data_IF_328905636016
#
_entry.id   IF_328905636016
#
_cell.length_a   1.000
_cell.length_b   1.000
_cell.length_c   1.000
_cell.angle_alpha   90.00
_cell.angle_beta   90.00
_cell.angle_gamma   90.00
#
_symmetry.space_group_name_H-M   'P 1'
#
loop_
_entity.id
_entity.type
_entity.pdbx_description
1 polymer ?
#
# COMPACT_ATOMS: atom_id res chain seq x y z
N UNK A 1 -18.80 19.11 14.93
CA UNK A 1 -19.52 17.45 14.75
C UNK A 1 -18.60 16.75 15.69
N UNK A 2 -16.84 17.20 15.87
CA UNK A 2 -16.47 16.35 16.89
C UNK A 2 -15.88 17.05 18.06
N UNK A 3 -16.70 17.74 18.50
CA UNK A 3 -16.72 18.37 20.10
C UNK A 3 -17.38 17.25 20.63
N UNK A 4 -18.24 16.52 20.85
CA UNK A 4 -18.79 15.10 21.42
C UNK A 4 -17.53 13.77 21.37
N UNK A 5 -16.76 14.23 20.68
CA UNK A 5 -15.77 13.07 20.74
C UNK A 5 -14.75 13.69 21.80
N UNK A 6 -14.35 14.74 22.12
CA UNK A 6 -13.31 15.28 23.06
C UNK A 6 -13.87 15.58 24.36
N UNK A 7 -15.10 15.70 24.05
CA UNK A 7 -15.79 15.66 26.08
C UNK A 7 -16.23 14.09 26.08
N UNK A 8 -16.33 13.41 25.22
CA UNK A 8 -16.35 12.19 25.91
C UNK A 8 -14.86 11.56 26.62
N UNK A 9 -13.37 11.61 25.98
CA UNK A 9 -12.85 11.41 26.39
C UNK A 9 -12.02 12.29 27.38
N UNK A 10 -12.75 13.44 27.18
CA UNK A 10 -12.26 14.13 28.94
C UNK A 10 -12.82 13.26 30.06
N UNK A 11 -13.94 12.93 29.69
CA UNK A 11 -14.65 12.27 30.80
C UNK A 11 -14.37 10.87 30.59
N UNK A 12 -13.94 10.06 29.96
CA UNK A 12 -13.04 8.76 30.40
C UNK A 12 -11.70 8.91 31.37
N UNK A 13 -10.49 9.88 30.67
CA UNK A 13 -9.86 10.43 31.39
C UNK A 13 -10.29 10.94 32.71
N UNK A 14 -11.35 11.55 33.02
CA UNK A 14 -11.41 12.00 34.53
C UNK A 14 -11.73 11.00 35.46
N UNK A 15 -12.58 9.83 34.52
CA UNK A 15 -13.24 8.58 35.34
C UNK A 15 -12.06 7.48 35.60
N UNK A 16 -11.20 8.04 34.75
CA UNK A 16 -10.30 6.42 35.18
C UNK A 16 -9.08 7.49 36.27
N UNK A 17 -8.96 8.49 36.33
CA UNK A 17 -8.53 8.96 37.45
C UNK A 17 -9.01 8.83 38.50
N UNK A 18 -10.37 8.95 38.44
CA UNK A 18 -10.98 8.57 40.12
C UNK A 18 -11.09 7.22 40.58
N UNK A 19 -11.22 6.45 39.57
CA UNK A 19 -10.83 4.86 39.85
C UNK A 19 -9.22 4.53 40.39
N UNK A 20 -8.73 5.25 40.19
CA UNK A 20 -7.10 4.77 40.08
C UNK A 20 -6.81 4.30 38.76
N UNK A 21 -7.42 3.91 37.41
CA UNK A 21 -7.63 3.62 36.52
C UNK A 21 -6.21 4.34 35.62
N UNK A 22 -6.18 5.16 35.74
CA UNK A 22 -4.69 6.27 35.19
C UNK A 22 -3.82 5.62 34.57
N UNK A 23 -3.43 4.70 34.70
CA UNK A 23 -2.62 3.97 33.71
C UNK A 23 -2.27 4.55 32.48
N UNK A 24 -0.90 4.17 32.11
CA UNK A 24 -0.57 4.82 30.59
C UNK A 24 -1.24 3.79 29.68
N UNK A 25 -1.71 2.38 29.83
CA UNK A 25 -2.29 1.99 28.88
C UNK A 25 -3.69 2.10 28.31
N UNK A 26 -4.46 2.61 29.76
CA UNK A 26 -5.98 3.26 29.41
C UNK A 26 -5.54 4.40 28.86
N UNK A 27 -5.06 5.08 29.16
CA UNK A 27 -4.95 6.27 28.85
C UNK A 27 -4.27 6.93 26.98
N UNK A 28 -3.78 5.74 26.34
CA UNK A 28 -3.23 5.54 25.34
C UNK A 28 -4.61 4.85 24.50
N UNK A 29 -5.20 4.54 25.15
CA UNK A 29 -6.47 3.30 24.67
C UNK A 29 -7.38 4.48 24.60
N UNK A 30 -7.62 5.91 25.39
CA UNK A 30 -8.76 6.52 25.63
C UNK A 30 -8.44 7.88 24.17
N UNK A 31 -7.06 8.22 24.31
CA UNK A 31 -6.95 8.99 22.85
C UNK A 31 -6.81 8.06 21.64
N UNK A 32 -6.99 6.96 21.41
CA UNK A 32 -6.93 6.40 20.10
C UNK A 32 -8.62 6.28 19.82
N UNK A 33 -9.12 5.87 20.57
CA UNK A 33 -10.32 5.87 20.44
C UNK A 33 -11.21 7.38 20.09
N UNK A 34 -10.34 8.36 20.94
CA UNK A 34 -10.20 10.12 19.91
C UNK A 34 -10.28 9.89 19.00
N UNK A 35 -9.03 9.54 18.31
CA UNK A 35 -8.52 9.94 17.46
C UNK A 35 -8.94 8.98 15.75
N UNK A 36 -9.39 7.93 16.53
CA UNK A 36 -10.12 7.06 15.33
C UNK A 36 -11.72 7.72 14.99
N UNK A 37 -12.39 8.90 15.59
CA UNK A 37 -13.30 9.34 15.32
C UNK A 37 -12.80 10.46 14.15
N UNK A 38 -12.11 10.81 14.17
CA UNK A 38 -11.50 11.97 13.65
C UNK A 38 -10.71 10.92 11.75
N UNK A 39 -10.41 9.79 12.57
CA UNK A 39 -9.93 8.84 11.05
C UNK A 39 -11.27 8.53 10.49
N UNK A 40 -11.52 8.35 10.97
CA UNK A 40 -13.30 7.48 10.82
C UNK A 40 -13.61 8.52 9.52
N UNK A 41 -13.75 9.59 9.55
CA UNK A 41 -14.76 10.70 8.76
C UNK A 41 -13.66 11.21 7.82
N UNK A 42 -12.47 10.68 7.56
CA UNK A 42 -11.34 11.28 6.71
C UNK A 42 -11.42 10.30 5.88
N UNK A 43 -12.28 8.34 6.15
CA UNK A 43 -11.86 7.23 5.26
C UNK A 43 -10.82 7.30 5.49
N UNK A 44 -9.99 7.17 6.70
CA UNK A 44 -8.36 6.50 7.31
C UNK A 44 -8.55 5.57 7.79
N UNK A 45 -7.69 4.48 7.92
CA UNK A 45 -7.39 3.29 8.70
C UNK A 45 -6.44 4.04 9.64
N UNK A 46 -6.70 3.10 11.15
CA UNK A 46 -5.76 3.78 12.31
C UNK A 46 -5.28 2.35 12.07
N UNK A 47 -3.81 2.24 12.56
CA UNK A 47 -2.97 0.32 13.01
C UNK A 47 -2.29 1.11 13.96
N UNK A 48 -2.38 0.32 15.45
CA UNK A 48 -1.60 0.26 16.64
C UNK A 48 0.08 -0.89 16.60
N UNK A 49 0.49 -0.43 17.34
CA UNK A 49 1.82 -1.09 17.88
C UNK A 49 2.77 -1.55 16.26
N UNK A 50 3.17 -0.71 15.70
CA UNK A 50 3.06 -0.54 14.35
C UNK A 50 4.70 -1.16 14.20
N UNK A 51 5.39 -2.06 13.59
CA UNK A 51 6.91 -2.10 12.82
C UNK A 51 6.98 -1.08 11.86
N UNK A 52 7.95 -0.02 12.09
CA UNK A 52 8.47 0.46 10.98
C UNK A 52 9.11 0.43 10.58
N UNK A 53 10.61 0.75 9.51
CA UNK A 53 12.20 0.77 9.37
C UNK A 53 12.36 2.43 8.81
N UNK A 54 13.81 2.59 9.49
CA UNK A 54 14.42 3.76 9.19
C UNK A 54 15.70 3.13 8.13
N UNK A 55 16.72 4.24 7.43
CA UNK A 55 17.78 3.85 7.02
C UNK A 55 18.76 4.55 7.74
N UNK A 56 19.02 3.82 8.96
CA UNK A 56 20.54 4.55 9.62
C UNK A 56 21.83 4.35 9.32
N UNK A 57 22.81 5.14 8.92
CA UNK A 57 23.80 4.89 8.03
C UNK A 57 23.64 3.84 7.02
N UNK A 58 22.82 3.71 6.17
CA UNK A 58 22.77 2.52 5.01
C UNK A 58 22.11 1.27 5.42
N UNK A 59 21.88 1.61 7.05
CA UNK A 59 21.32 -0.01 7.19
C UNK A 59 20.33 0.02 7.83
N UNK A 60 19.17 -0.93 7.29
CA UNK A 60 17.86 -1.12 7.71
C UNK A 60 17.61 -1.38 9.35
N UNK A 61 17.47 -0.71 10.15
CA UNK A 61 16.95 -0.12 11.35
C UNK A 61 15.47 -0.39 11.93
N UNK A 62 15.10 -1.42 12.20
CA UNK A 62 13.01 -1.50 12.78
C UNK A 62 13.14 -0.16 14.04
N UNK A 63 12.31 0.47 13.83
CA UNK A 63 11.54 1.11 15.15
C UNK A 63 10.13 0.98 15.00
N UNK A 64 9.79 1.32 16.30
CA UNK A 64 8.63 0.69 17.01
C UNK A 64 7.89 2.18 17.66
N UNK A 65 6.61 2.18 16.47
CA UNK A 65 5.42 3.58 16.57
C UNK A 65 4.12 2.93 17.63
N UNK A 66 3.84 3.93 18.38
CA UNK A 66 2.51 3.63 18.86
C UNK A 66 1.06 3.73 17.94
N UNK A 67 1.51 3.95 17.27
CA UNK A 67 0.27 3.62 16.04
C UNK A 67 0.71 4.45 14.67
N UNK A 68 0.19 4.36 13.53
CA UNK A 68 0.06 4.70 12.31
C UNK A 68 -1.53 4.90 11.66
N UNK A 69 -1.69 6.21 10.66
CA UNK A 69 -2.77 6.67 9.68
C UNK A 69 -2.32 5.77 8.59
N UNK A 70 -3.24 5.39 7.79
CA UNK A 70 -3.25 5.10 6.49
C UNK A 70 -4.63 5.47 5.85
N UNK A 71 -4.11 6.00 4.49
CA UNK A 71 -5.18 6.49 3.51
C UNK A 71 -5.27 5.48 2.19
N UNK A 72 -5.94 4.58 1.75
CA UNK A 72 -5.67 3.72 0.50
C UNK A 72 -4.65 3.00 0.34
N UNK A 73 -4.19 2.24 2.03
CA UNK A 73 -2.99 1.60 1.99
C UNK A 73 -1.60 2.44 2.22
N UNK A 74 -1.80 3.59 1.62
CA UNK A 74 -0.64 4.42 1.90
C UNK A 74 -0.28 5.09 3.44
N UNK A 75 0.47 5.00 3.98
CA UNK A 75 0.90 5.52 5.48
C UNK A 75 0.79 6.76 5.05
N UNK A 76 0.32 7.81 5.90
CA UNK A 76 -0.02 9.37 5.89
C UNK A 76 0.59 10.32 7.00
N UNK A 77 0.59 9.43 8.43
CA UNK A 77 1.19 10.24 9.44
C UNK A 77 1.18 8.61 10.47
N UNK A 78 1.81 9.34 11.82
CA UNK A 78 2.36 8.67 13.07
C UNK A 78 1.78 8.89 14.57
N UNK A 79 1.81 8.08 15.00
CA UNK A 79 1.19 8.21 16.89
C UNK A 79 2.26 7.93 17.61
N UNK A 80 2.64 8.78 18.61
CA UNK A 80 3.65 8.59 19.60
C UNK A 80 3.14 9.20 20.82
N UNK A 81 2.37 8.15 21.74
CA UNK A 81 2.56 8.16 22.98
C UNK A 81 3.22 8.38 23.96
N UNK A 82 3.27 9.45 25.48
CA UNK A 82 4.01 8.85 26.25
C UNK A 82 3.22 9.11 27.45
N UNK A 83 4.32 8.74 28.40
CA UNK A 83 3.29 8.88 29.96
C UNK A 83 3.30 10.51 30.13
N UNK A 84 2.20 10.71 31.08
CA UNK A 84 2.12 12.51 31.50
C UNK A 84 3.07 12.73 32.61
N UNK A 85 3.76 11.94 32.81
CA UNK A 85 5.30 12.02 33.18
C UNK A 85 6.95 12.73 32.84
N UNK A 86 6.39 12.24 32.00
CA UNK A 86 7.69 12.23 30.62
C UNK A 86 7.46 13.36 29.89
N UNK A 87 8.90 14.05 29.74
CA UNK A 87 9.53 15.18 29.03
C UNK A 87 9.23 14.87 27.64
N UNK A 88 8.18 15.82 27.05
CA UNK A 88 7.73 15.42 25.81
C UNK A 88 9.56 15.93 24.53
N UNK A 89 9.38 17.12 25.40
CA UNK A 89 10.99 17.51 23.99
C UNK A 89 11.88 16.69 24.43
N UNK A 90 12.16 16.09 25.58
CA UNK A 90 13.77 14.86 25.66
C UNK A 90 12.74 13.75 24.84
N UNK A 91 11.76 13.36 24.85
CA UNK A 91 11.45 12.39 23.77
C UNK A 91 11.36 12.42 22.63
N UNK A 92 11.13 13.59 22.18
CA UNK A 92 10.90 14.12 20.69
C UNK A 92 12.31 13.97 20.00
N UNK A 93 13.38 14.67 21.07
CA UNK A 93 14.65 15.20 20.46
C UNK A 93 15.37 13.61 20.51
N UNK A 94 15.00 12.42 21.24
CA UNK A 94 15.17 10.85 21.05
C UNK A 94 14.87 10.51 19.92
N UNK A 95 13.68 10.62 19.77
CA UNK A 95 12.98 10.30 18.72
C UNK A 95 13.73 10.80 17.28
N UNK A 96 14.05 12.51 16.99
CA UNK A 96 14.83 13.01 15.89
C UNK A 96 16.31 11.82 15.70
N UNK A 97 17.00 12.01 16.59
CA UNK A 97 17.97 11.33 16.52
C UNK A 97 18.49 10.07 16.09
N UNK A 98 16.52 9.06 16.66
CA UNK A 98 16.71 8.09 15.95
C UNK A 98 16.05 7.95 14.36
N UNK A 99 15.88 9.17 13.92
CA UNK A 99 15.63 8.89 12.68
C UNK A 99 14.08 8.70 12.47
N UNK A 100 13.10 8.88 13.39
CA UNK A 100 11.92 8.46 13.56
C UNK A 100 11.32 9.64 12.30
N UNK A 101 9.91 9.05 11.28
CA UNK A 101 9.41 9.79 11.06
C UNK A 101 8.34 10.67 11.46
N UNK A 102 8.76 12.26 10.77
CA UNK A 102 8.40 13.69 11.08
C UNK A 102 7.79 14.26 10.10
N UNK A 103 6.77 13.52 8.76
CA UNK A 103 6.49 14.22 7.66
C UNK A 103 4.80 14.18 8.46
N UNK A 104 4.41 13.60 9.07
CA UNK A 104 3.01 13.75 9.90
C UNK A 104 2.99 13.12 11.33
N UNK A 105 3.52 13.69 11.87
CA UNK A 105 3.60 12.85 13.15
C UNK A 105 3.06 13.69 14.54
N UNK A 106 2.37 12.99 15.58
CA UNK A 106 1.68 13.40 16.46
C UNK A 106 2.40 12.60 17.96
N UNK A 107 3.02 13.60 18.17
CA UNK A 107 3.54 13.14 19.83
C UNK A 107 2.95 13.88 21.60
N UNK A 108 2.19 12.89 22.07
CA UNK A 108 0.97 13.22 23.27
C UNK A 108 1.58 12.75 24.32
N UNK A 109 1.34 13.29 25.26
CA UNK A 109 1.56 12.86 27.17
C UNK A 109 0.50 12.92 28.28
N UNK A 110 -0.82 13.31 27.42
CA UNK A 110 -2.10 13.58 28.11
C UNK A 110 -1.86 15.13 28.50
N UNK A 111 -1.01 15.53 28.46
CA UNK A 111 -0.78 16.85 29.17
C UNK A 111 -0.66 18.13 27.97
N UNK A 112 0.20 17.33 26.98
CA UNK A 112 0.36 18.17 25.69
C UNK A 112 0.30 17.35 24.43
N UNK A 113 -0.17 18.19 23.30
CA UNK A 113 0.09 17.22 21.86
C UNK A 113 0.98 17.93 21.13
N UNK A 114 1.73 17.78 20.15
CA UNK A 114 2.58 18.32 19.33
C UNK A 114 2.96 17.26 18.20
N UNK A 115 2.49 18.42 16.79
CA UNK A 115 2.46 18.07 15.70
C UNK A 115 3.56 18.68 14.84
N UNK A 116 4.30 17.44 14.30
CA UNK A 116 4.87 17.66 13.42
C UNK A 116 4.86 17.52 12.13
N UNK A 117 4.74 18.49 11.18
CA UNK A 117 4.59 18.42 9.37
C UNK A 117 5.77 18.93 8.56
N UNK A 118 6.42 17.65 8.07
CA UNK A 118 7.42 17.67 6.96
C UNK A 118 8.56 18.33 7.61
N UNK A 119 9.08 17.68 8.93
CA UNK A 119 10.20 17.52 9.70
C UNK A 119 10.17 18.79 10.89
N UNK A 120 8.92 19.75 10.67
CA UNK A 120 8.89 20.76 11.81
C UNK A 120 7.54 20.56 12.85
N UNK A 121 7.74 21.08 13.52
CA UNK A 121 6.71 21.47 14.47
C UNK A 121 6.03 22.51 14.22
N UNK A 122 4.72 22.12 13.93
CA UNK A 122 3.93 22.84 13.51
C UNK A 122 2.78 23.87 14.42
N UNK A 123 2.21 22.86 15.58
CA UNK A 123 1.30 22.95 16.09
C UNK A 123 2.11 22.27 17.25
N UNK A 124 1.83 22.69 18.94
CA UNK A 124 1.40 22.17 19.99
C UNK A 124 0.48 23.20 21.10
N UNK A 125 -0.09 22.14 21.39
CA UNK A 125 -1.53 22.45 22.47
C UNK A 125 -1.71 21.64 23.49
N UNK A 126 -2.10 22.42 24.12
CA UNK A 126 -2.82 21.89 25.71
C UNK A 126 -3.93 20.88 25.56
N UNK A 127 -3.76 19.64 26.05
CA UNK A 127 -4.88 18.87 26.02
C UNK A 127 -6.01 18.89 26.19
N UNK A 128 -6.17 20.32 27.38
CA UNK A 128 -7.36 20.44 28.30
C UNK A 128 -8.14 21.59 26.71
N UNK A 129 -7.45 22.08 26.24
CA UNK A 129 -8.39 23.19 25.48
C UNK A 129 -9.01 22.43 24.12
N UNK A 130 -10.39 22.09 24.05
CA UNK A 130 -11.02 21.57 23.26
C UNK A 130 -11.17 21.96 21.81
N UNK A 131 -11.22 23.45 21.57
CA UNK A 131 -10.72 24.09 20.09
C UNK A 131 -9.69 23.95 20.21
N UNK A 132 -8.76 23.98 20.42
CA UNK A 132 -7.10 24.04 20.08
C UNK A 132 -7.01 22.44 19.70
N UNK A 133 -7.06 21.66 20.57
CA UNK A 133 -7.14 20.03 20.34
C UNK A 133 -7.98 19.08 19.26
N UNK A 134 -9.21 20.03 18.76
CA UNK A 134 -10.02 19.80 17.44
C UNK A 134 -9.24 20.34 16.41
N UNK A 135 -8.51 21.15 16.25
CA UNK A 135 -7.81 22.13 15.27
C UNK A 135 -6.70 21.13 14.75
N UNK A 136 -5.61 20.51 16.20
CA UNK A 136 -4.86 19.89 15.57
C UNK A 136 -5.12 18.81 15.54
N UNK A 137 -5.97 17.98 15.67
CA UNK A 137 -6.57 16.72 15.40
C UNK A 137 -7.14 16.76 13.99
N UNK A 138 -7.84 17.71 13.08
CA UNK A 138 -8.21 18.15 11.84
C UNK A 138 -7.12 17.67 10.92
N UNK A 139 -6.10 19.08 11.82
CA UNK A 139 -4.80 19.40 10.69
C UNK A 139 -4.07 18.26 10.60
N UNK A 140 -4.25 17.39 11.39
CA UNK A 140 -3.16 15.76 11.27
C UNK A 140 -4.00 14.68 10.58
N UNK A 141 -5.49 15.01 10.69
CA UNK A 141 -6.10 13.66 9.66
C UNK A 141 -6.18 14.23 8.25
N UNK A 142 -6.41 15.70 7.94
CA UNK A 142 -6.39 15.77 6.80
C UNK A 142 -5.06 16.04 6.12
N UNK A 143 -3.69 15.89 6.45
CA UNK A 143 -2.55 15.63 5.78
C UNK A 143 -2.06 15.05 4.67
N UNK A 144 -1.52 15.46 3.76
CA UNK A 144 -1.61 14.45 2.59
C UNK A 144 -0.29 14.89 2.05
N UNK A 145 0.56 13.77 2.14
CA UNK A 145 2.07 13.75 1.46
C UNK A 145 2.31 14.52 0.03
N UNK A 146 3.26 14.87 -0.27
CA UNK A 146 2.96 15.18 -1.72
C UNK A 146 3.14 14.14 -2.60
N UNK A 147 4.07 12.79 -1.94
CA UNK A 147 4.33 11.67 -2.47
C UNK A 147 2.63 11.18 -2.44
N UNK A 148 1.74 11.08 -1.58
CA UNK A 148 0.73 10.20 -1.83
C UNK A 148 0.18 11.24 -3.09
N UNK A 149 -0.18 12.46 -3.26
CA UNK A 149 -0.78 13.04 -4.28
C UNK A 149 -0.16 12.75 -5.77
N UNK A 150 1.11 12.47 -5.52
CA UNK A 150 1.94 12.36 -7.07
C UNK A 150 1.60 11.10 -6.97
N UNK A 151 1.29 9.75 -6.29
CA UNK A 151 1.35 8.80 -6.64
C UNK A 151 -0.77 8.48 -6.77
N UNK A 152 -1.35 8.86 -6.32
CA UNK A 152 -2.72 9.08 -6.51
C UNK A 152 -3.13 9.21 -8.03
N UNK A 153 -2.59 10.57 -8.41
CA UNK A 153 -2.34 11.50 -9.69
C UNK A 153 -1.91 10.51 -10.57
N UNK A 154 -0.94 9.94 -10.52
CA UNK A 154 0.44 8.72 -11.59
C UNK A 154 -0.86 7.43 -11.80
N UNK A 155 -1.86 6.99 -10.51
CA UNK A 155 -2.56 6.26 -10.58
C UNK A 155 -3.81 6.00 -11.29
N UNK A 156 -4.40 7.01 -11.03
CA UNK A 156 -5.64 7.63 -11.54
C UNK A 156 -5.45 8.09 -13.15
N UNK A 157 -4.10 8.73 -13.67
CA UNK A 157 -3.86 8.73 -15.05
C UNK A 157 -3.94 7.41 -15.47
N UNK A 158 -2.99 6.40 -15.07
CA UNK A 158 -2.25 5.05 -15.57
C UNK A 158 -4.19 4.34 -15.45
N UNK A 159 -4.91 4.77 -14.89
CA UNK A 159 -6.60 4.35 -15.32
C UNK A 159 -7.49 4.53 -16.03
N UNK A 160 -6.68 5.78 -16.03
CA UNK A 160 -8.07 6.69 -17.77
C UNK A 160 -7.10 6.15 -18.84
N UNK A 161 -5.80 5.73 -18.95
CA UNK A 161 -5.25 5.56 -20.13
C UNK A 161 -5.25 4.15 -20.71
N UNK A 162 -5.24 3.61 -19.62
CA UNK A 162 -5.39 1.89 -19.31
C UNK A 162 -6.30 0.65 -20.60
N UNK A 163 -7.37 1.43 -20.75
CA UNK A 163 -8.79 0.59 -21.61
C UNK A 163 -8.01 1.33 -23.20
N UNK A 164 -7.77 2.43 -23.60
CA UNK A 164 -7.18 3.15 -24.75
C UNK A 164 -5.86 2.17 -24.87
N UNK A 165 -5.01 2.28 -23.57
CA UNK A 165 -3.59 1.01 -24.19
C UNK A 165 -3.64 -0.25 -24.81
N UNK A 166 -4.76 -0.79 -23.87
CA UNK A 166 -5.10 -1.97 -24.07
C UNK A 166 -5.85 -2.36 -25.44
N UNK A 167 -6.61 -1.45 -25.89
CA UNK A 167 -7.42 -1.24 -27.28
C UNK A 167 -6.22 -1.35 -28.22
N UNK A 168 -5.61 0.00 -28.32
CA UNK A 168 -4.16 -0.08 -28.95
C UNK A 168 -3.12 -0.96 -29.17
N UNK A 169 -3.29 -2.09 -28.29
CA UNK A 169 -2.09 -3.49 -27.89
C UNK A 169 -3.33 -4.61 -29.12
N UNK A 170 -4.63 -4.57 -28.61
CA UNK A 170 -5.08 -5.30 -29.32
C UNK A 170 -4.99 -5.44 -31.32
N UNK A 171 -5.63 -3.59 -31.47
CA UNK A 171 -5.25 -3.63 -32.57
C UNK A 171 -4.04 -3.43 -33.49
N UNK A 172 -3.03 -3.80 -32.74
CA UNK A 172 -1.46 -3.55 -33.01
C UNK A 172 -1.08 -5.17 -33.22
N UNK A 173 -1.70 -5.81 -32.16
CA UNK A 173 -1.16 -7.52 -32.20
C UNK A 173 -2.24 -8.30 -33.49
N UNK A 174 -3.56 -7.56 -33.51
CA UNK A 174 -4.11 -8.13 -34.74
C UNK A 174 -3.60 -8.09 -36.31
N UNK A 175 -2.90 -6.39 -36.55
CA UNK A 175 -2.27 -6.00 -37.56
C UNK A 175 -0.82 -7.18 -37.74
N UNK A 176 -0.52 -7.31 -37.21
CA UNK A 176 0.97 -8.31 -36.75
C UNK A 176 0.59 -9.46 -37.22
N UNK A 177 -0.39 -10.34 -36.49
CA UNK A 177 -1.14 -11.42 -36.62
C UNK A 177 -0.98 -12.02 -38.49
N UNK A 178 -1.81 -10.85 -38.67
CA UNK A 178 -1.95 -10.79 -40.45
C UNK A 178 0.02 -10.57 -41.24
N UNK A 179 0.46 -9.63 -40.82
CA UNK A 179 1.26 -9.26 -41.53
C UNK A 179 2.91 -9.97 -41.39
N UNK A 180 2.93 -10.32 -39.81
CA UNK A 180 4.19 -10.66 -39.84
C UNK A 180 4.34 -12.23 -39.39
N UNK A 181 5.13 -12.67 -40.32
CA UNK A 181 5.00 -14.29 -40.36
C UNK A 181 5.81 -14.51 -39.23
N UNK A 182 7.07 -14.29 -38.96
CA UNK A 182 7.97 -14.91 -37.25
C UNK A 182 6.43 -14.81 -35.88
N UNK A 183 5.90 -13.36 -35.73
CA UNK A 183 4.98 -12.89 -34.97
C UNK A 183 4.67 -14.60 -35.00
N UNK A 184 3.21 -14.34 -36.55
CA UNK A 184 2.35 -15.71 -36.02
C UNK A 184 2.67 -16.49 -35.61
N UNK A 185 4.16 -17.18 -36.55
CA UNK A 185 4.74 -18.43 -35.67
C UNK A 185 4.94 -18.38 -34.51
N UNK A 186 5.51 -17.77 -33.63
CA UNK A 186 6.07 -17.26 -32.28
C UNK A 186 4.41 -17.65 -31.69
N UNK A 187 3.54 -16.69 -32.02
CA UNK A 187 2.24 -17.05 -31.06
C UNK A 187 1.53 -18.38 -30.95
N UNK A 188 1.84 -19.07 -32.16
CA UNK A 188 1.74 -20.23 -32.63
C UNK A 188 2.19 -21.07 -31.47
N UNK A 189 3.48 -20.90 -30.96
CA UNK A 189 3.97 -21.94 -29.98
C UNK A 189 3.82 -21.31 -28.47
N UNK A 190 3.44 -20.47 -29.20
CA UNK A 190 3.45 -19.40 -27.44
C UNK A 190 2.07 -19.80 -26.71
N UNK A 191 1.19 -20.21 -27.54
CA UNK A 191 -0.13 -20.42 -27.54
C UNK A 191 -0.70 -22.13 -27.29
N UNK A 192 0.03 -23.04 -28.21
CA UNK A 192 0.62 -24.30 -27.59
C UNK A 192 1.66 -24.44 -26.14
N UNK A 193 2.02 -23.53 -25.96
CA UNK A 193 2.68 -23.83 -24.69
C UNK A 193 1.90 -23.92 -23.56
N UNK A 194 1.88 -22.66 -23.64
CA UNK A 194 -0.16 -22.31 -22.48
C UNK A 194 -1.09 -22.89 -22.31
N UNK A 195 -1.51 -24.02 -24.07
CA UNK A 195 -2.05 -25.40 -23.32
C UNK A 195 -1.66 -26.43 -22.76
N UNK A 196 -0.19 -26.44 -23.46
CA UNK A 196 0.53 -27.89 -22.36
C UNK A 196 0.27 -27.67 -20.93
N UNK A 197 0.62 -25.94 -20.05
CA UNK A 197 0.62 -25.61 -19.27
C UNK A 197 -0.44 -25.18 -18.15
N UNK A 198 -1.25 -24.89 -19.02
CA UNK A 198 -2.62 -24.06 -18.44
C UNK A 198 -3.73 -24.93 -18.90
N UNK A 199 -4.22 -24.72 -19.97
CA UNK A 199 -5.35 -25.61 -20.25
C UNK A 199 -5.69 -25.42 -21.73
N UNK A 200 -5.95 -26.53 -22.45
CA UNK A 200 -6.08 -26.61 -23.64
C UNK A 200 -7.12 -25.75 -24.38
N UNK A 201 -7.79 -25.42 -23.48
CA UNK A 201 -9.09 -24.95 -24.49
C UNK A 201 -8.35 -22.80 -24.36
N UNK A 202 -7.18 -23.09 -24.39
CA UNK A 202 -6.70 -21.36 -24.50
C UNK A 202 -6.92 -21.13 -26.17
N UNK A 203 -6.94 -20.62 -26.58
CA UNK A 203 -6.85 -19.71 -27.92
C UNK A 203 -5.88 -18.37 -28.16
N UNK A 204 -5.64 -18.49 -29.55
CA UNK A 204 -5.05 -17.60 -29.90
C UNK A 204 -4.99 -15.70 -29.42
N UNK A 205 -6.48 -15.87 -29.46
CA UNK A 205 -6.74 -14.82 -29.07
C UNK A 205 -6.88 -14.61 -27.46
N UNK A 206 -7.14 -15.79 -26.75
CA UNK A 206 -6.58 -15.53 -25.22
C UNK A 206 -5.17 -15.51 -24.94
N UNK A 207 -4.57 -15.85 -26.03
CA UNK A 207 -3.05 -16.06 -25.53
C UNK A 207 -2.64 -14.65 -26.16
N UNK A 208 -2.85 -13.49 -26.97
CA UNK A 208 -3.07 -12.32 -26.91
C UNK A 208 -3.03 -11.58 -25.91
N UNK A 209 -4.39 -11.72 -25.42
CA UNK A 209 -4.58 -11.02 -24.07
C UNK A 209 -3.88 -11.39 -22.81
N UNK A 210 -3.26 -12.37 -22.91
CA UNK A 210 -2.09 -12.95 -21.96
C UNK A 210 -1.14 -11.95 -22.03
N UNK A 211 -0.22 -11.34 -22.96
CA UNK A 211 0.83 -11.12 -23.92
C UNK A 211 0.48 -9.36 -23.23
N UNK A 212 -0.85 -8.76 -23.82
CA UNK A 212 -1.43 -7.52 -23.36
C UNK A 212 -1.13 -7.36 -21.64
N UNK A 213 -1.58 -8.27 -20.97
CA UNK A 213 -1.59 -8.08 -19.64
C UNK A 213 -0.25 -8.55 -18.66
N UNK A 214 0.15 -9.00 -19.89
CA UNK A 214 2.13 -8.99 -19.24
C UNK A 214 2.68 -7.84 -19.41
N UNK A 215 2.52 -7.25 -20.86
CA UNK A 215 3.21 -5.97 -21.15
C UNK A 215 3.27 -4.89 -20.10
N UNK A 216 1.28 -4.95 -19.42
CA UNK A 216 0.90 -3.75 -19.00
C UNK A 216 1.44 -3.63 -17.32
N UNK A 217 1.57 -5.06 -17.02
CA UNK A 217 2.07 -5.31 -15.67
C UNK A 217 3.45 -5.93 -15.29
N UNK A 218 4.02 -6.24 -16.06
CA UNK A 218 5.75 -6.56 -15.73
C UNK A 218 6.00 -5.69 -15.23
N UNK A 219 6.29 -4.77 -15.16
CA UNK A 219 7.59 -3.08 -14.93
C UNK A 219 6.96 -3.09 -13.64
N UNK A 220 5.22 -3.04 -13.12
CA UNK A 220 5.14 -2.92 -12.04
C UNK A 220 5.01 -4.01 -10.94
N UNK A 221 5.32 -5.03 -11.21
CA UNK A 221 5.51 -6.38 -11.02
C UNK A 221 7.01 -6.30 -10.17
N UNK A 222 8.02 -5.83 -11.19
CA UNK A 222 8.96 -5.53 -11.07
C UNK A 222 9.65 -5.01 -10.02
N UNK A 223 8.91 -4.04 -9.60
CA UNK A 223 8.97 -2.54 -8.65
C UNK A 223 8.30 -3.43 -7.70
N UNK A 224 7.29 -3.83 -7.53
CA UNK A 224 6.73 -4.74 -6.25
C UNK A 224 7.74 -5.68 -5.50
N UNK A 225 8.21 -6.52 -6.15
CA UNK A 225 9.07 -7.47 -5.56
C UNK A 225 10.44 -7.22 -5.43
N UNK A 226 10.84 -6.36 -6.00
CA UNK A 226 12.50 -5.64 -6.01
C UNK A 226 13.38 -6.60 -6.56
N UNK A 227 12.29 -7.70 -7.22
CA UNK A 227 13.24 -9.09 -7.96
C UNK A 227 13.49 -8.71 -9.06
N UNK A 228 13.94 -8.09 -10.12
CA UNK A 228 14.38 -8.58 -11.78
C UNK A 228 14.28 -9.83 -12.00
N UNK A 229 14.51 -10.72 -11.29
CA UNK A 229 14.55 -12.17 -11.57
C UNK A 229 13.48 -12.76 -11.78
N UNK A 230 12.10 -12.36 -10.93
CA UNK A 230 11.14 -12.78 -10.62
C UNK A 230 9.86 -13.20 -11.81
N UNK A 231 10.56 -12.68 -12.93
CA UNK A 231 9.98 -12.89 -14.57
C UNK A 231 10.67 -13.83 -15.45
N UNK A 232 12.08 -14.15 -14.55
CA UNK A 232 13.39 -15.59 -15.33
C UNK A 232 12.85 -16.47 -14.74
N UNK A 233 12.43 -16.63 -13.78
CA UNK A 233 12.35 -18.26 -13.67
C UNK A 233 10.75 -18.75 -14.30
N UNK A 234 9.70 -17.89 -14.99
CA UNK A 234 9.16 -18.14 -15.29
C UNK A 234 8.74 -18.29 -17.01
N UNK A 235 8.35 -19.86 -16.93
CA UNK A 235 8.43 -20.13 -18.45
C UNK A 235 7.52 -19.19 -19.58
N UNK A 236 6.07 -18.89 -18.94
CA UNK A 236 5.14 -18.30 -19.92
C UNK A 236 5.68 -16.93 -19.73
N UNK A 237 6.36 -16.39 -18.96
CA UNK A 237 6.98 -14.91 -18.48
C UNK A 237 8.16 -14.96 -19.40
N UNK A 238 9.07 -15.71 -20.25
CA UNK A 238 10.18 -15.79 -20.97
C UNK A 238 9.60 -16.46 -22.46
N UNK A 239 8.79 -16.62 -22.48
CA UNK A 239 8.12 -16.78 -23.89
C UNK A 239 7.29 -15.90 -24.28
N UNK A 240 6.91 -15.24 -23.18
CA UNK A 240 5.97 -13.95 -23.66
C UNK A 240 7.43 -13.06 -24.64
N UNK A 241 8.68 -12.98 -22.83
CA UNK A 241 9.50 -12.05 -23.21
C UNK A 241 10.06 -12.37 -24.99
N UNK A 242 10.33 -13.32 -25.35
CA UNK A 242 10.70 -14.01 -26.52
C UNK A 242 10.11 -13.42 -27.82
N UNK A 243 8.19 -13.57 -27.73
CA UNK A 243 7.35 -12.43 -28.50
C UNK A 243 7.95 -10.74 -28.45
N UNK A 244 7.84 -10.58 -27.38
CA UNK A 244 8.40 -8.57 -27.33
C UNK A 244 9.98 -8.08 -28.01
N UNK A 245 10.50 -9.37 -28.30
CA UNK A 245 11.70 -8.96 -28.53
C UNK A 245 11.93 -8.40 -30.22
N UNK A 246 10.52 -8.76 -30.79
CA UNK A 246 10.34 -8.97 -32.30
C UNK A 246 9.25 -7.37 -32.43
N UNK A 247 8.92 -7.05 -30.73
CA UNK A 247 8.35 -5.81 -31.00
C UNK A 247 8.46 -4.76 -30.19
N UNK A 248 9.98 -4.35 -30.53
CA UNK A 248 10.90 -3.29 -28.96
C UNK A 248 10.13 -2.09 -29.35
N UNK A 249 9.83 -1.44 -30.60
CA UNK A 249 8.96 -0.06 -30.38
C UNK A 249 7.96 0.02 -29.71
N UNK A 250 7.06 -0.89 -29.91
CA UNK A 250 5.54 -0.67 -29.61
C UNK A 250 6.11 -1.17 -28.06
N UNK A 251 6.71 -2.07 -26.87
CA UNK A 251 7.06 -2.21 -26.07
C UNK A 251 7.44 -1.10 -25.54
N UNK A 252 8.32 -0.48 -26.42
CA UNK A 252 8.98 0.67 -25.56
C UNK A 252 7.63 1.85 -25.12
N UNK A 253 7.25 2.33 -26.14
CA UNK A 253 6.23 2.97 -26.18
C UNK A 253 5.03 2.80 -25.30
N UNK A 254 5.06 1.79 -24.52
CA UNK A 254 3.91 1.04 -23.40
C UNK A 254 5.09 1.50 -22.45
N UNK A 255 6.02 1.01 -22.34
CA UNK A 255 7.42 1.41 -20.83
C UNK A 255 7.00 3.38 -20.98
N UNK A 256 7.09 3.98 -21.33
CA UNK A 256 7.11 5.26 -21.53
C UNK A 256 5.68 5.87 -21.28
N UNK A 257 4.38 5.09 -21.63
CA UNK A 257 3.20 5.42 -21.40
C UNK A 257 2.68 5.20 -20.08
N UNK A 258 3.62 4.02 -19.46
CA UNK A 258 3.03 4.10 -18.06
C UNK A 258 4.28 4.45 -17.06
N UNK A 259 5.38 4.87 -17.53
CA UNK A 259 6.59 5.77 -16.41
C UNK A 259 6.57 6.03 -15.39
N UNK A 260 5.49 7.11 -15.61
CA UNK A 260 5.06 7.92 -14.42
C UNK A 260 4.51 7.61 -13.19
N UNK A 261 3.50 6.60 -13.62
CA UNK A 261 3.12 5.55 -12.60
C UNK A 261 4.59 4.86 -12.07
N UNK A 262 5.74 3.98 -12.59
CA UNK A 262 6.01 3.41 -12.59
C UNK A 262 7.41 3.97 -11.77
N UNK A 263 7.41 5.13 -12.14
CA UNK A 263 8.24 6.23 -11.11
C UNK A 263 8.08 6.78 -9.47
N UNK A 264 6.72 6.92 -9.30
CA UNK A 264 6.17 7.19 -7.94
C UNK A 264 6.07 6.19 -7.55
N UNK A 265 5.75 4.70 -8.16
CA UNK A 265 5.70 3.53 -7.27
C UNK A 265 6.93 2.62 -6.68
N UNK A 266 7.88 2.89 -7.75
CA UNK A 266 9.85 2.70 -6.84
C UNK A 266 10.28 3.41 -6.15
N UNK A 267 9.50 4.80 -5.73
CA UNK A 267 9.59 5.89 -5.04
C UNK A 267 9.12 5.39 -3.63
N UNK A 268 7.87 5.04 -3.26
CA UNK A 268 6.93 4.78 -2.43
C UNK A 268 7.30 3.34 -1.80
N UNK A 269 7.68 2.39 -2.67
CA UNK A 269 8.15 0.59 -2.61
C UNK A 269 9.19 0.75 -1.93
N UNK A 270 10.28 1.98 -1.66
CA UNK A 270 11.43 1.57 -1.28
C UNK A 270 11.20 2.38 0.48
N UNK A 271 9.69 3.09 0.77
CA UNK A 271 10.15 3.58 2.22
C UNK A 271 8.98 2.87 2.74
N UNK A 272 8.52 1.51 2.31
CA UNK A 272 7.16 1.00 3.15
C UNK A 272 7.28 -0.67 2.98
N UNK A 273 6.86 -0.96 3.86
CA UNK A 273 7.07 -2.62 5.03
C UNK A 273 6.37 -3.16 3.83
N UNK A 274 6.95 -4.81 3.76
CA UNK A 274 6.14 -5.74 2.97
C UNK A 274 4.55 -5.77 3.46
N UNK A 275 4.69 -5.56 4.24
CA UNK A 275 2.43 -6.07 4.58
C UNK A 275 2.00 -4.86 3.54
N UNK A 276 2.47 -3.69 3.81
CA UNK A 276 1.83 -2.07 3.12
C UNK A 276 2.35 -2.77 1.66
N UNK A 277 3.30 -3.21 0.81
CA UNK A 277 3.07 -3.81 -0.25
C UNK A 277 1.95 -4.68 -1.07
N UNK A 278 2.19 -5.87 0.43
CA UNK A 278 1.03 -6.38 -0.09
C UNK A 278 -0.51 -5.84 -0.16
N UNK A 279 -0.82 -4.74 0.74
CA UNK A 279 -2.11 -3.95 0.72
C UNK A 279 -2.03 -2.77 -0.68
N UNK A 280 -1.05 -2.55 -0.69
CA UNK A 280 -0.92 -1.57 -2.57
C UNK A 280 -1.09 -2.36 -3.75
N UNK A 281 -0.43 -3.88 -3.70
CA UNK A 281 -0.75 -4.80 -4.67
C UNK A 281 -2.18 -5.35 -4.88
N UNK A 282 -2.79 -5.35 -3.53
CA UNK A 282 -4.46 -6.01 -3.32
C UNK A 282 -4.91 -4.63 -4.20
N UNK A 283 -4.99 -3.62 -3.82
CA UNK A 283 -6.11 -2.48 -4.80
C UNK A 283 -5.39 -2.24 -5.86
N UNK A 284 -4.26 -1.94 -6.29
CA UNK A 284 -3.76 -2.25 -7.37
C UNK A 284 -4.30 -3.36 -8.09
N UNK A 285 -4.40 -4.48 -8.12
CA UNK A 285 -4.81 -5.54 -8.72
C UNK A 285 -6.15 -5.47 -9.08
N UNK A 286 -6.89 -5.30 -8.44
CA UNK A 286 -8.57 -4.54 -8.46
C UNK A 286 -8.64 -3.80 -9.27
N UNK A 287 -7.91 -2.71 -9.07
CA UNK A 287 -8.46 -1.23 -9.99
C UNK A 287 -7.77 -1.64 -11.46
N UNK A 288 -6.60 -1.93 -11.43
CA UNK A 288 -5.73 -2.18 -12.81
C UNK A 288 -7.07 -3.31 -13.76
N UNK A 289 -7.66 -4.46 -12.81
CA UNK A 289 -7.74 -5.22 -13.95
C UNK A 289 -9.57 -5.05 -14.06
N UNK A 290 -9.93 -3.80 -13.27
CA UNK A 290 -11.43 -3.39 -13.43
C UNK A 290 -11.22 -2.63 -14.50
N UNK A 291 -10.11 -1.51 -15.11
CA UNK A 291 -9.96 -0.59 -15.57
C UNK A 291 -9.70 -1.08 -16.92
N UNK A 292 -8.52 -2.40 -16.86
CA UNK A 292 -8.21 -3.29 -18.61
C UNK A 292 -9.55 -3.83 -18.79
N UNK A 293 -10.38 -4.29 -17.92
CA UNK A 293 -11.49 -5.10 -18.77
C UNK A 293 -12.90 -4.78 -17.53
N UNK A 294 -13.49 -4.02 -17.90
CA UNK A 294 -14.62 -3.88 -16.70
C UNK A 294 -15.57 -5.06 -17.14
N UNK A 295 -16.06 -5.55 -18.12
CA UNK A 295 -16.94 -6.82 -18.50
C UNK A 295 -16.31 -8.05 -18.03
N UNK A 296 -14.90 -8.06 -17.98
CA UNK A 296 -14.12 -9.51 -17.32
C UNK A 296 -13.66 -9.54 -16.17
N UNK A 297 -13.77 -8.38 -15.46
CA UNK A 297 -12.94 -8.21 -14.38
C UNK A 297 -13.80 -9.03 -12.64
N UNK A 298 -15.20 -9.00 -13.26
CA UNK A 298 -15.84 -9.93 -12.17
C UNK A 298 -15.96 -11.74 -12.10
N UNK A 299 -15.21 -11.98 -13.62
CA UNK A 299 -14.64 -13.30 -13.96
C UNK A 299 -13.22 -13.71 -13.84
N UNK A 300 -12.30 -12.67 -13.62
CA UNK A 300 -10.72 -12.70 -13.10
C UNK A 300 -10.61 -12.73 -11.77
N UNK A 301 -11.34 -12.12 -11.02
CA UNK A 301 -11.40 -11.93 -9.61
C UNK A 301 -10.36 -12.54 -8.77
N UNK A 302 -9.63 -12.21 -8.59
CA UNK A 302 -8.32 -13.06 -7.56
C UNK A 302 -8.94 -12.58 -5.95
N UNK A 303 -9.33 -14.07 -5.65
CA UNK A 303 -9.92 -14.16 -3.93
C UNK A 303 -9.27 -13.75 -2.91
N UNK A 304 -9.12 -13.08 -2.12
CA UNK A 304 -8.04 -12.76 -0.88
C UNK A 304 -8.87 -13.49 0.12
N UNK A 305 -8.15 -14.64 0.10
CA UNK A 305 -8.52 -15.81 1.38
C UNK A 305 -8.38 -14.79 2.57
N UNK A 306 -8.78 -14.90 3.85
CA UNK A 306 -8.68 -14.14 4.76
C UNK A 306 -7.66 -14.85 5.68
N UNK A 307 -6.59 -13.94 6.08
CA UNK A 307 -4.88 -14.48 6.83
C UNK A 307 -5.46 -15.44 8.37
N UNK A 308 -6.51 -15.26 8.63
CA UNK A 308 -7.02 -16.14 9.58
C UNK A 308 -7.73 -17.63 9.64
N UNK A 309 -8.12 -17.72 8.51
CA UNK A 309 -8.24 -18.64 7.69
C UNK A 309 -7.07 -19.66 7.33
N UNK A 310 -5.63 -18.80 6.63
CA UNK A 310 -4.86 -19.39 6.21
C UNK A 310 -4.12 -19.83 7.31
N UNK A 311 -4.35 -19.16 8.00
CA UNK A 311 -3.42 -19.53 9.39
C UNK A 311 -3.82 -21.17 10.58
N UNK A 312 -5.13 -20.82 10.13
CA UNK A 312 -5.78 -22.16 11.09
C UNK A 312 -5.58 -23.07 10.53
N UNK A 313 -5.68 -23.36 9.04
CA UNK A 313 -5.13 -24.15 7.52
C UNK A 313 -3.55 -24.74 7.84
N UNK A 314 -2.61 -23.86 8.26
CA UNK A 314 -1.23 -24.32 8.42
C UNK A 314 -0.98 -24.93 9.52
N UNK A 315 -1.47 -24.07 10.69
CA UNK A 315 -1.59 -24.69 12.07
C UNK A 315 -2.31 -26.16 12.38
N UNK A 316 -3.53 -26.38 12.05
CA UNK A 316 -3.89 -27.30 11.91
C UNK A 316 -2.87 -28.61 11.50
N UNK A 317 -2.80 -28.67 9.67
CA UNK A 317 -1.87 -29.18 9.13
C UNK A 317 -0.43 -29.71 9.62
N UNK A 318 0.17 -28.68 10.22
CA UNK A 318 1.43 -28.87 11.03
C UNK A 318 1.00 -29.99 12.35
N UNK A 319 0.06 -29.43 13.06
CA UNK A 319 -0.33 -30.52 14.40
C UNK A 319 -0.46 -31.83 13.57
N UNK A 320 -1.27 -31.74 12.99
CA UNK A 320 -1.68 -33.25 12.24
C UNK A 320 -0.40 -34.08 11.67
N UNK A 321 0.58 -33.43 11.13
CA UNK A 321 1.77 -33.86 10.60
C UNK A 321 2.87 -34.36 11.64
N UNK A 322 2.87 -33.64 13.32
CA UNK A 322 3.62 -33.79 14.28
C UNK A 322 2.89 -35.02 15.14
N UNK A 323 1.26 -35.11 15.22
CA UNK A 323 0.73 -36.39 16.08
C UNK A 323 0.33 -37.69 15.41
N UNK A 324 0.56 -37.43 13.80
CA UNK A 324 0.44 -38.59 13.02
C UNK A 324 1.69 -39.41 12.43
N UNK A 325 2.82 -38.83 12.65
CA UNK A 325 4.05 -39.46 12.50
C UNK A 325 4.23 -40.39 13.87
#
# INVERSE_FOLDING_TARGET
MYVNAIEKYYNEIKEAELNGMDNEQNIREYFYELLKNYTNSQNLKIERETKEFVFENGQKKNIFLDGRIKKENMVIGWVENKDAKDDLNKEIKNKKEKQYPLLNTIFENSKELVLFQDGKEVIRVNMSKSEELDKVLIKFVSFRPEEYKKFQDAFNNLKRILPDLAKDLREFFKEEKKINKKFKENLKEFTKKCQLSINNNITEELAIEMIIQHMLTRDIFVIFFQNANFHMNNIISKSISNILTHINQKSFEITEKIKSYTDCLSSYTKTITKDDKQDILKTFYSDFYKALNSKKADVQGIEYTPIQIVKFMVDASEQLCYNHI
#
